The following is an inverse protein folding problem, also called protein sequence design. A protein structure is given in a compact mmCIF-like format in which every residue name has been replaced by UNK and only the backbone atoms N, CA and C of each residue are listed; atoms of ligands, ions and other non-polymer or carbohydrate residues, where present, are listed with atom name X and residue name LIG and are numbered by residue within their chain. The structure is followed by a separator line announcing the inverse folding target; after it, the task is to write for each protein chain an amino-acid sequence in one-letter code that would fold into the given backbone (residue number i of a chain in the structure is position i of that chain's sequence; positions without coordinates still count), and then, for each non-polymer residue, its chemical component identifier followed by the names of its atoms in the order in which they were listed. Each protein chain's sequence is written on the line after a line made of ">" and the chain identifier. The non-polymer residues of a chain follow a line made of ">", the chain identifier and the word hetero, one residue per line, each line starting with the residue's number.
data_IF_285188845885
#
_entry.id   IF_285188845885
#
_cell.length_a   1.000
_cell.length_b   1.000
_cell.length_c   1.000
_cell.angle_alpha   90.00
_cell.angle_beta   90.00
_cell.angle_gamma   90.00
#
_symmetry.space_group_name_H-M   'P 1'
#
loop_
_entity.id
_entity.type
_entity.pdbx_description
1 polymer ?
#
# COMPACT_ATOMS: atom_id res chain seq x y z
N UNK A 1 14.96 11.43 32.38
CA UNK A 1 14.21 10.84 32.35
C UNK A 1 13.84 11.42 31.19
N UNK A 2 13.63 10.18 29.69
CA UNK A 2 13.81 10.67 28.41
C UNK A 2 12.95 11.16 27.78
N UNK A 3 13.04 12.09 26.22
CA UNK A 3 12.59 12.43 25.92
C UNK A 3 12.52 11.85 24.46
N UNK A 4 11.86 10.96 24.81
CA UNK A 4 11.25 10.02 23.39
C UNK A 4 10.45 9.58 22.82
N UNK A 5 9.23 9.95 24.22
CA UNK A 5 8.02 9.14 23.92
C UNK A 5 6.89 10.00 23.06
N UNK A 6 6.89 10.85 22.45
CA UNK A 6 6.17 12.14 21.70
C UNK A 6 6.60 12.45 20.63
N UNK A 7 7.39 11.79 19.67
CA UNK A 7 7.86 12.73 18.73
C UNK A 7 7.53 11.73 17.31
N UNK A 8 7.14 10.37 17.42
CA UNK A 8 6.04 9.78 16.63
C UNK A 8 4.92 10.12 16.65
N UNK A 9 3.92 11.13 16.19
CA UNK A 9 3.06 11.52 16.33
C UNK A 9 0.89 10.36 15.90
N UNK A 10 0.64 10.13 17.16
CA UNK A 10 -0.02 9.01 17.10
C UNK A 10 -0.45 7.99 15.71
N UNK A 11 0.53 6.97 16.03
CA UNK A 11 -0.02 5.58 15.69
C UNK A 11 -1.10 5.29 16.00
N UNK A 12 -1.93 5.28 15.15
CA UNK A 12 -3.62 4.55 15.08
C UNK A 12 -3.23 3.46 15.30
N UNK A 13 -3.31 3.00 16.97
CA UNK A 13 -3.41 1.74 16.82
C UNK A 13 -4.31 0.86 16.57
N UNK A 14 -3.61 0.27 15.36
CA UNK A 14 -4.86 -0.86 14.70
C UNK A 14 -5.25 -2.21 15.10
N UNK A 15 -5.83 -2.92 15.40
CA UNK A 15 -6.40 -4.31 15.61
C UNK A 15 -5.29 -5.14 14.87
N UNK A 16 -4.33 -5.53 15.78
CA UNK A 16 -3.64 -6.77 15.20
C UNK A 16 -4.60 -7.74 13.89
N UNK A 17 -3.83 -7.89 12.81
CA UNK A 17 -4.82 -8.69 12.03
C UNK A 17 -4.45 -10.67 12.17
N UNK A 18 -6.02 -11.11 12.21
CA UNK A 18 -5.91 -12.22 12.34
C UNK A 18 -5.15 -13.38 11.48
N UNK A 19 -4.70 -13.99 11.81
CA UNK A 19 -3.77 -15.39 10.74
C UNK A 19 -4.47 -15.91 10.05
N UNK A 20 -5.41 -16.04 10.35
CA UNK A 20 -7.06 -16.80 9.91
C UNK A 20 -7.59 -16.01 8.61
N UNK A 21 -7.72 -14.74 8.45
CA UNK A 21 -8.13 -14.11 7.95
C UNK A 21 -7.32 -14.30 6.41
N UNK A 22 -8.42 -13.74 5.49
CA UNK A 22 -8.34 -14.53 4.02
C UNK A 22 -6.89 -13.24 3.72
N UNK A 23 -6.80 -11.67 4.04
CA UNK A 23 -6.22 -10.86 3.92
C UNK A 23 -4.84 -10.92 4.47
N UNK A 24 -4.63 -12.15 5.18
CA UNK A 24 -3.38 -12.34 6.12
C UNK A 24 -2.81 -13.79 4.87
N UNK A 25 -4.03 -14.41 4.26
CA UNK A 25 -3.96 -15.48 3.56
C UNK A 25 -2.94 -15.21 2.23
N UNK A 26 -3.76 -13.57 1.73
CA UNK A 26 -3.39 -13.23 0.58
C UNK A 26 -1.88 -12.37 0.63
N UNK A 27 -1.65 -12.28 1.80
CA UNK A 27 -0.37 -11.49 1.88
C UNK A 27 0.76 -12.88 2.17
N UNK A 28 0.33 -13.97 2.75
CA UNK A 28 1.82 -14.91 2.79
C UNK A 28 1.38 -15.51 1.44
N UNK A 29 0.71 -15.68 0.30
CA UNK A 29 1.21 -15.92 -0.84
C UNK A 29 1.61 -15.54 -1.74
N UNK A 30 1.99 -13.83 -1.41
CA UNK A 30 2.74 -13.27 -2.00
C UNK A 30 4.12 -12.52 -0.98
N UNK A 31 4.25 -13.45 0.17
CA UNK A 31 5.10 -13.45 1.24
C UNK A 31 6.97 -12.88 0.31
N UNK A 32 7.18 -13.15 -0.25
CA UNK A 32 8.64 -13.39 -0.73
C UNK A 32 8.76 -11.36 -1.36
N UNK A 33 7.94 -11.28 -2.49
CA UNK A 33 8.07 -10.01 -2.79
C UNK A 33 7.29 -8.64 -2.01
N UNK A 34 6.33 -9.11 -1.13
CA UNK A 34 6.09 -8.08 -0.17
C UNK A 34 7.16 -8.10 0.86
N UNK A 35 7.98 -8.59 1.47
CA UNK A 35 9.00 -8.60 2.64
C UNK A 35 10.01 -8.21 1.94
N UNK A 36 10.15 -8.20 0.70
CA UNK A 36 11.32 -7.25 0.08
C UNK A 36 10.82 -5.91 -0.20
N UNK A 37 9.51 -5.52 -0.67
CA UNK A 37 9.28 -3.98 -0.81
C UNK A 37 9.17 -3.42 0.18
N UNK A 38 8.68 -4.05 1.72
CA UNK A 38 8.29 -4.13 3.07
C UNK A 38 10.02 -3.66 3.03
N UNK A 39 11.02 -4.09 3.63
CA UNK A 39 12.23 -4.69 3.80
C UNK A 39 13.09 -3.10 3.37
N UNK A 40 12.52 -2.51 1.95
CA UNK A 40 13.41 -1.77 1.18
C UNK A 40 13.05 -0.20 1.55
N UNK A 41 11.76 -0.07 1.83
CA UNK A 41 10.95 1.30 2.17
C UNK A 41 11.22 1.55 3.94
N UNK A 42 11.32 2.34 3.86
CA UNK A 42 11.49 3.26 5.37
C UNK A 42 10.45 3.85 6.13
N UNK A 43 9.52 4.14 5.49
CA UNK A 43 8.39 5.07 5.42
C UNK A 43 7.35 4.08 6.21
N UNK A 44 6.58 4.63 6.88
CA UNK A 44 5.15 3.55 6.89
C UNK A 44 4.31 3.53 6.48
N UNK A 45 3.92 2.00 5.76
CA UNK A 45 3.59 0.91 5.13
C UNK A 45 2.12 0.59 5.40
N UNK A 46 1.06 0.78 4.27
CA UNK A 46 -0.70 0.69 4.34
C UNK A 46 -0.60 -0.65 3.06
N UNK A 47 -1.07 -1.70 3.31
CA UNK A 47 -1.16 -2.95 2.47
C UNK A 47 -2.44 -3.17 2.48
N UNK A 48 -3.19 -3.24 0.96
CA UNK A 48 -4.49 -3.54 0.67
C UNK A 48 -4.53 -5.33 -0.01
N UNK A 49 -4.62 -5.89 0.09
CA UNK A 49 -4.14 -7.55 -0.05
C UNK A 49 -5.12 -7.36 -1.40
N UNK A 50 -4.96 -8.04 -2.23
CA UNK A 50 -5.58 -9.08 -3.21
C UNK A 50 -5.00 -10.52 -3.85
N UNK A 51 -5.97 -11.18 -4.83
CA UNK A 51 -5.65 -12.53 -4.72
C UNK A 51 -4.42 -12.73 -5.44
N UNK A 52 -3.84 -11.91 -6.55
CA UNK A 52 -2.58 -12.27 -6.83
C UNK A 52 -2.08 -11.13 -7.00
N UNK A 53 -2.13 -9.39 -6.33
CA UNK A 53 -2.05 -8.73 -6.46
C UNK A 53 -1.89 -7.75 -5.08
N UNK A 54 -0.84 -6.95 -4.20
CA UNK A 54 -1.02 -6.36 -3.40
C UNK A 54 -0.32 -4.94 -3.50
N UNK A 55 -1.84 -3.77 -3.05
CA UNK A 55 -1.11 -2.32 -3.42
C UNK A 55 -0.83 -2.10 -1.91
N UNK A 56 0.77 -1.15 -2.34
CA UNK A 56 0.97 -0.63 -1.01
C UNK A 56 1.21 0.96 -1.19
N UNK A 57 0.52 1.51 -0.25
CA UNK A 57 0.50 3.01 0.12
C UNK A 57 1.80 3.29 1.00
N UNK A 58 2.98 4.08 0.55
CA UNK A 58 3.92 4.22 1.41
C UNK A 58 4.12 6.03 1.85
N UNK A 59 4.50 6.06 3.20
CA UNK A 59 4.38 7.14 3.96
C UNK A 59 2.80 7.36 4.25
N UNK A 60 2.37 8.78 4.40
CA UNK A 60 1.32 9.65 5.11
C UNK A 60 -0.04 9.46 3.87
N UNK A 61 -0.58 8.67 3.66
CA UNK A 61 -2.01 8.42 2.35
C UNK A 61 -3.12 9.48 3.61
N UNK A 62 -3.64 10.23 3.09
CA UNK A 62 -3.54 11.41 1.44
C UNK A 62 -2.83 12.78 1.43
N UNK A 63 -1.42 12.53 2.25
CA UNK A 63 -1.15 14.21 2.24
C UNK A 63 0.20 13.56 1.33
N UNK A 64 1.23 12.83 1.78
CA UNK A 64 2.47 12.88 1.13
C UNK A 64 2.36 11.09 1.34
N UNK A 65 2.27 10.17 0.13
CA UNK A 65 2.48 8.98 0.01
C UNK A 65 3.02 8.68 -1.73
N UNK A 66 3.72 7.48 -1.70
CA UNK A 66 4.11 7.50 -3.20
C UNK A 66 2.77 5.53 -3.09
N UNK A 67 2.93 5.37 -3.68
CA UNK A 67 2.12 3.78 -4.40
C UNK A 67 3.15 3.01 -4.97
N UNK A 68 3.08 1.44 -4.58
CA UNK A 68 3.77 0.73 -5.34
C UNK A 68 2.76 -0.91 -4.93
N UNK A 69 2.82 -1.79 -6.13
CA UNK A 69 2.10 -2.84 -6.02
C UNK A 69 2.91 -4.02 -6.22
N UNK A 70 2.39 -5.54 -6.39
CA UNK A 70 3.15 -6.50 -6.17
C UNK A 70 2.08 -6.88 -7.28
N UNK A 71 2.45 -6.57 -8.76
CA UNK A 71 1.84 -7.31 -10.01
C UNK A 71 1.57 -9.03 -9.75
N UNK A 72 0.58 -9.71 -11.11
CA UNK A 72 0.23 -11.14 -10.69
C UNK A 72 1.29 -11.65 -11.42
N UNK A 73 2.49 -11.66 -11.82
CA UNK A 73 4.35 -12.06 -12.45
C UNK A 73 5.13 -12.10 -10.56
N UNK A 74 4.32 -11.37 -10.03
CA UNK A 74 5.16 -11.23 -8.65
C UNK A 74 6.46 -9.93 -8.99
N UNK A 75 6.52 -9.22 -9.67
CA UNK A 75 7.53 -8.21 -10.01
C UNK A 75 6.40 -7.01 -9.06
N UNK A 76 7.18 -5.91 -8.46
CA UNK A 76 7.26 -4.62 -8.26
C UNK A 76 7.35 -3.75 -8.80
N UNK A 77 6.12 -2.62 -8.85
CA UNK A 77 5.66 -1.73 -10.25
C UNK A 77 5.46 -0.49 -8.90
N UNK A 78 5.96 0.30 -9.10
CA UNK A 78 6.03 1.72 -9.00
C UNK A 78 5.75 3.40 -9.71
N UNK A 79 5.49 4.17 -9.17
CA UNK A 79 5.87 5.39 -10.09
C UNK A 79 6.62 5.51 -10.63
N UNK A 80 8.31 5.04 -10.55
CA UNK A 80 9.86 5.12 -11.76
C UNK A 80 9.79 4.21 -12.38
N UNK A 81 9.18 2.98 -12.14
CA UNK A 81 8.52 1.90 -13.29
C UNK A 81 8.14 2.20 -14.21
N UNK A 82 6.71 2.56 -14.00
CA UNK A 82 5.42 3.03 -14.70
C UNK A 82 6.48 4.56 -15.97
N UNK A 83 7.04 5.24 -15.52
CA UNK A 83 7.76 6.29 -16.55
C UNK A 83 8.56 5.51 -17.13
N UNK A 84 9.82 4.82 -16.47
CA UNK A 84 10.75 4.07 -17.39
C UNK A 84 10.18 3.19 -18.39
N UNK A 85 9.60 2.09 -17.89
CA UNK A 85 8.24 1.09 -18.40
C UNK A 85 7.39 1.34 -19.54
N UNK A 86 6.95 2.22 -19.26
CA UNK A 86 5.44 2.55 -19.91
C UNK A 86 5.67 4.37 -20.54
N UNK A 87 7.34 4.50 -20.34
CA UNK A 87 6.99 6.14 -20.72
C UNK A 87 5.92 7.33 -20.22
N UNK A 88 5.46 6.98 -19.04
CA UNK A 88 4.44 7.69 -18.45
C UNK A 88 4.83 9.44 -17.90
N UNK A 89 4.09 10.44 -18.63
CA UNK A 89 4.68 11.60 -18.39
C UNK A 89 4.70 12.60 -16.83
N UNK A 90 5.22 13.10 -16.43
CA UNK A 90 4.64 13.44 -15.20
C UNK A 90 3.52 13.85 -14.64
N UNK A 91 2.30 14.96 -15.57
CA UNK A 91 1.46 14.77 -15.83
C UNK A 91 0.32 13.83 -15.54
N UNK A 92 0.55 12.90 -16.08
CA UNK A 92 -0.18 11.83 -16.23
C UNK A 92 0.21 10.82 -15.22
N UNK A 93 1.55 10.52 -14.08
CA UNK A 93 2.14 10.07 -12.68
C UNK A 93 0.92 11.35 -11.91
N UNK A 94 0.96 12.27 -12.19
CA UNK A 94 0.21 13.79 -11.30
C UNK A 94 -1.05 13.13 -11.56
N UNK A 95 -1.78 13.26 -12.11
CA UNK A 95 -3.65 12.59 -12.26
C UNK A 95 -3.50 11.59 -11.84
N UNK A 96 -2.43 10.21 -12.12
CA UNK A 96 -2.80 8.85 -11.01
C UNK A 96 -2.45 9.22 -9.73
N UNK A 97 -1.64 9.97 -9.41
CA UNK A 97 -1.79 9.87 -8.06
C UNK A 97 -2.62 10.92 -7.19
N UNK A 98 -3.03 12.10 -8.27
CA UNK A 98 -4.96 12.38 -7.19
C UNK A 98 -5.70 11.89 -7.48
N UNK A 99 -6.57 10.92 -8.23
CA UNK A 99 -6.91 9.68 -8.25
C UNK A 99 -6.82 8.52 -7.14
N UNK A 100 -5.51 7.96 -7.39
CA UNK A 100 -5.33 7.25 -5.65
C UNK A 100 -6.00 8.03 -4.60
N UNK A 101 -5.43 9.15 -4.27
CA UNK A 101 -5.66 10.10 -3.67
C UNK A 101 -6.68 10.10 -2.95
N UNK A 102 -7.97 10.15 -4.02
CA UNK A 102 -9.47 10.79 -4.03
C UNK A 102 -9.88 9.28 -3.48
N UNK A 103 -9.50 7.82 -4.27
CA UNK A 103 -9.51 6.64 -4.03
C UNK A 103 -9.26 6.48 -2.51
N UNK A 104 -7.96 6.37 -1.90
CA UNK A 104 -8.24 6.50 -0.83
C UNK A 104 -8.54 7.85 0.42
N UNK A 105 -9.21 8.51 0.12
CA UNK A 105 -9.78 9.46 0.54
C UNK A 105 -11.79 8.62 0.96
N UNK A 106 -12.18 7.73 0.04
CA UNK A 106 -13.62 6.97 -0.20
C UNK A 106 -13.47 6.63 0.84
N UNK A 107 -12.44 5.62 0.81
CA UNK A 107 -12.30 4.16 2.03
C UNK A 107 -11.31 4.71 2.80
N UNK A 108 -11.31 5.95 3.40
CA UNK A 108 -10.94 6.28 4.87
C UNK A 108 -11.47 5.28 5.78
N UNK A 109 -13.07 5.06 5.75
CA UNK A 109 -13.56 4.50 7.04
C UNK A 109 -13.56 3.25 7.09
N UNK A 110 -13.29 2.28 5.95
CA UNK A 110 -13.04 1.13 5.74
C UNK A 110 -11.80 0.35 7.00
N UNK A 111 -12.24 -0.84 7.77
CA UNK A 111 -11.28 -1.76 8.72
C UNK A 111 -10.11 -1.22 8.51
N UNK A 112 -9.07 -1.40 9.27
CA UNK A 112 -7.80 -1.51 8.88
C UNK A 112 -7.31 -1.82 10.15
N UNK A 113 -5.76 -3.01 9.92
CA UNK A 113 -5.05 -4.01 10.76
C UNK A 113 -4.13 -3.70 11.04
N UNK A 114 -3.17 -4.30 12.36
CA UNK A 114 -2.05 -4.14 11.99
C UNK A 114 -1.27 -5.80 11.90
N UNK A 115 -0.35 -5.72 10.98
CA UNK A 115 0.58 -7.01 10.86
C UNK A 115 2.19 -6.72 11.00
N UNK A 116 2.98 -7.32 11.28
CA UNK A 116 4.11 -7.12 11.07
C UNK A 116 5.13 -8.34 10.18
N UNK A 117 5.64 -7.38 9.43
CA UNK A 117 6.39 -7.81 7.96
C UNK A 117 7.76 -7.60 8.36
N UNK A 118 8.50 -8.59 8.51
CA UNK A 118 10.41 -8.18 8.38
C UNK A 118 10.31 -7.42 9.48
N UNK A 119 10.07 -7.60 10.64
CA UNK A 119 10.43 -7.14 12.03
C UNK A 119 9.77 -5.61 11.99
N UNK A 120 8.89 -5.43 10.84
CA UNK A 120 8.19 -3.95 10.45
C UNK A 120 6.66 -3.66 10.60
N UNK A 121 6.37 -2.69 11.23
CA UNK A 121 4.94 -2.64 11.67
C UNK A 121 3.90 -2.48 10.34
N UNK A 122 3.10 -2.83 10.26
CA UNK A 122 2.15 -2.59 8.58
C UNK A 122 0.95 -2.52 8.33
N UNK A 123 0.38 -1.75 8.11
CA UNK A 123 -0.94 -1.28 8.27
C UNK A 123 -1.62 -2.29 6.92
N UNK A 124 -2.97 -3.33 7.46
CA UNK A 124 -3.43 -3.99 6.13
C UNK A 124 -4.91 -3.32 6.76
N UNK A 125 -5.57 -2.72 5.06
CA UNK A 125 -7.16 -2.62 4.75
C UNK A 125 -7.53 -4.13 4.03
N UNK A 126 -8.07 -4.32 4.23
CA UNK A 126 -8.61 -5.73 3.83
C UNK A 126 -10.04 -5.35 2.98
N UNK A 127 -9.43 -4.88 2.67
CA UNK A 127 -10.85 -3.87 1.53
C UNK A 127 -10.98 -4.23 -0.13
N UNK A 128 -11.75 -5.15 -0.54
CA UNK A 128 -11.94 -5.39 -2.25
C UNK A 128 -12.89 -4.08 -2.65
N UNK A 129 -13.28 -3.99 -2.34
CA UNK A 129 -14.14 -2.37 -3.00
C UNK A 129 -12.79 -1.26 -3.68
N UNK A 130 -12.28 -1.23 -2.32
CA UNK A 130 -10.48 0.09 -2.12
C UNK A 130 -9.68 -0.69 -2.91
N UNK A 131 -9.58 -2.26 -3.41
CA UNK A 131 -8.67 -2.33 -4.12
C UNK A 131 -9.12 -2.60 -5.89
N UNK A 132 -10.41 -2.85 -5.75
CA UNK A 132 -11.04 -2.85 -6.75
C UNK A 132 -11.06 -1.27 -7.71
N UNK A 133 -11.04 -0.25 -7.23
CA UNK A 133 -11.07 1.42 -7.13
C UNK A 133 -9.67 1.54 -7.32
N UNK A 134 -8.77 0.77 -6.89
CA UNK A 134 -7.15 1.09 -6.94
C UNK A 134 -6.99 0.84 -8.37
N UNK A 135 -7.42 -0.47 -8.22
CA UNK A 135 -6.56 -1.47 -9.62
C UNK A 135 -7.48 -0.71 -11.13
N UNK A 136 -8.65 -0.56 -10.94
CA UNK A 136 -9.52 0.74 -12.01
C UNK A 136 -8.33 1.93 -12.58
N UNK A 137 -8.17 2.65 -11.16
CA UNK A 137 -7.31 3.65 -11.36
C UNK A 137 -5.77 3.45 -11.64
N UNK A 138 -5.61 2.55 -11.92
CA UNK A 138 -4.29 2.76 -12.53
C UNK A 138 -4.30 1.91 -13.70
N UNK A 139 -5.26 0.86 -14.12
CA UNK A 139 -5.87 0.51 -15.70
C UNK A 139 -6.06 1.10 -16.76
N UNK A 140 -6.71 2.36 -16.10
CA UNK A 140 -7.23 3.57 -16.35
C UNK A 140 -5.85 4.48 -16.95
N UNK A 141 -4.81 4.19 -16.00
CA UNK A 141 -3.46 5.29 -16.43
C UNK A 141 -2.63 4.76 -16.89
N UNK A 142 -2.79 3.25 -17.19
CA UNK A 142 -1.42 2.44 -18.19
C UNK A 142 -2.34 2.06 -19.54
N UNK A 143 -3.27 2.35 -19.67
CA UNK A 143 -3.91 2.13 -20.79
C UNK A 143 -3.82 3.04 -21.94
#
# INVERSE_FOLDING_TARGET
>A
MGFMDKLFGATKEFPPLNKDDPAAQKLEALRQPVEKLVSEIKDPIEVVPGNETAFFFIGKPPKKFGVAWVGKDGKIVNFKSLVEEKGLSIISLEKLSDRLKSVYIQHQEEPRFSTIINEKQVVVTPSETLKSDIKKVIEDAVS
#
